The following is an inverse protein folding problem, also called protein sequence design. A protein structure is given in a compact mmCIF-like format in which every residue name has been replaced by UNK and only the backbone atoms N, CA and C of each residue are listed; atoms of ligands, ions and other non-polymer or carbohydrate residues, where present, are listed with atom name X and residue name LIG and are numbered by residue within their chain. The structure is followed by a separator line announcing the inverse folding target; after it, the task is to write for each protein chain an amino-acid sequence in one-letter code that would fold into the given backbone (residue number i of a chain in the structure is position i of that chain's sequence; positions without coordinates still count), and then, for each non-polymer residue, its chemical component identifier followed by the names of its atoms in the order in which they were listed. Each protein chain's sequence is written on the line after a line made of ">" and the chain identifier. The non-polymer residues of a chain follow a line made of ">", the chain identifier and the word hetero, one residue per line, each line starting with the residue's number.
data_IF_102267162973
#
_entry.id   IF_102267162973
#
_cell.length_a   1.000
_cell.length_b   1.000
_cell.length_c   1.000
_cell.angle_alpha   90.00
_cell.angle_beta   90.00
_cell.angle_gamma   90.00
#
_symmetry.space_group_name_H-M   'P 1'
#
loop_
_entity.id
_entity.type
_entity.pdbx_description
1 polymer ?
#
# COMPACT_ATOMS: atom_id res chain seq x y z
N UNK A 1 19.71 9.89 -17.02
CA UNK A 1 18.34 9.64 -16.28
C UNK A 1 18.86 9.45 -15.43
N UNK A 2 18.55 10.14 -14.05
CA UNK A 2 19.03 9.12 -12.44
C UNK A 2 17.82 8.49 -12.27
N UNK A 3 17.80 7.29 -11.65
CA UNK A 3 17.39 6.08 -11.50
C UNK A 3 16.01 6.52 -10.85
N UNK A 4 15.78 7.11 -9.37
CA UNK A 4 14.78 7.92 -9.41
C UNK A 4 14.42 8.54 -10.24
N UNK A 5 14.24 9.37 -11.05
CA UNK A 5 13.57 10.17 -11.95
C UNK A 5 13.26 9.38 -12.76
N UNK A 6 13.51 8.39 -13.59
CA UNK A 6 12.74 7.57 -14.39
C UNK A 6 11.82 6.26 -13.34
N UNK A 7 11.85 6.22 -12.39
CA UNK A 7 10.80 5.47 -11.09
C UNK A 7 9.87 6.37 -11.48
N UNK A 8 9.57 8.07 -11.30
CA UNK A 8 8.45 9.05 -11.13
C UNK A 8 7.57 9.17 -12.28
N UNK A 9 8.82 9.55 -13.58
CA UNK A 9 7.97 9.24 -14.79
C UNK A 9 7.46 7.96 -15.13
N UNK A 10 8.08 6.74 -14.61
CA UNK A 10 6.99 5.63 -15.12
C UNK A 10 5.80 5.61 -13.96
N UNK A 11 5.77 5.96 -12.67
CA UNK A 11 4.24 6.13 -12.03
C UNK A 11 3.75 7.09 -12.73
N UNK A 12 3.97 8.22 -13.03
CA UNK A 12 3.11 9.16 -13.74
C UNK A 12 2.55 8.83 -15.33
N UNK A 13 3.39 7.99 -15.51
CA UNK A 13 2.70 7.53 -16.97
C UNK A 13 1.96 6.24 -17.16
N UNK A 14 2.32 5.19 -15.94
CA UNK A 14 1.00 3.83 -15.56
C UNK A 14 0.17 4.29 -14.72
N UNK A 15 -0.32 5.93 -14.12
CA UNK A 15 -1.12 6.16 -13.50
C UNK A 15 -2.11 7.53 -13.89
N UNK A 16 -1.67 7.68 -15.27
CA UNK A 16 -2.04 9.03 -15.92
C UNK A 16 -3.92 9.28 -16.58
N UNK A 17 -4.07 7.33 -16.88
CA UNK A 17 -5.47 7.57 -17.62
C UNK A 17 -6.46 7.03 -15.93
N UNK A 18 -5.55 6.94 -14.46
CA UNK A 18 -6.49 6.06 -13.63
C UNK A 18 -8.08 7.47 -13.14
N UNK A 19 -9.28 6.82 -13.20
CA UNK A 19 -10.44 7.51 -13.41
C UNK A 19 -9.98 7.42 -11.92
N UNK A 20 -10.55 8.50 -11.25
CA UNK A 20 -11.18 9.21 -10.33
C UNK A 20 -12.57 8.52 -9.41
N UNK A 21 -12.95 7.89 -8.55
CA UNK A 21 -13.83 7.69 -8.00
C UNK A 21 -14.59 8.74 -7.51
N UNK A 22 -16.10 8.58 -7.50
CA UNK A 22 -16.74 9.90 -7.00
C UNK A 22 -16.54 9.84 -5.38
N UNK A 23 -16.47 11.39 -4.54
CA UNK A 23 -16.39 11.23 -3.37
C UNK A 23 -16.70 10.84 -2.33
N UNK A 24 -18.31 10.17 -2.70
CA UNK A 24 -18.96 9.05 -1.95
C UNK A 24 -18.14 7.26 -2.21
N UNK A 25 -17.11 7.42 -2.91
CA UNK A 25 -17.23 5.97 -2.89
C UNK A 25 -15.37 6.12 -2.70
N UNK A 26 -14.54 6.82 -2.10
CA UNK A 26 -13.34 7.31 -1.29
C UNK A 26 -13.11 6.42 -0.37
N UNK A 27 -13.77 6.29 0.65
CA UNK A 27 -13.98 5.76 1.66
C UNK A 27 -14.19 4.51 1.72
N UNK A 28 -12.93 3.33 2.32
CA UNK A 28 -13.13 2.00 2.15
C UNK A 28 -14.15 1.31 3.73
N UNK A 29 -13.72 2.04 4.98
CA UNK A 29 -14.35 1.70 5.53
C UNK A 29 -15.32 2.55 6.67
N UNK A 30 -16.40 2.14 7.04
CA UNK A 30 -17.73 3.36 7.97
C UNK A 30 -17.54 3.07 8.95
N UNK A 31 -16.54 2.50 9.66
CA UNK A 31 -16.61 2.39 11.17
C UNK A 31 -15.88 3.36 11.81
N UNK A 32 -16.34 3.74 13.07
CA UNK A 32 -16.04 5.38 13.88
C UNK A 32 -15.41 6.45 12.98
N UNK A 33 -15.17 7.68 13.54
CA UNK A 33 -14.70 8.41 12.71
C UNK A 33 -13.54 8.69 11.68
N UNK A 34 -12.60 8.55 12.64
CA UNK A 34 -11.29 8.30 11.98
C UNK A 34 -11.13 8.01 10.29
N UNK A 35 -11.80 7.04 9.96
CA UNK A 35 -11.78 6.71 8.57
C UNK A 35 -12.12 8.01 7.80
N UNK A 36 -13.15 8.63 7.96
CA UNK A 36 -13.96 10.01 7.48
C UNK A 36 -13.02 10.89 7.30
N UNK A 37 -12.32 11.23 8.46
CA UNK A 37 -11.40 12.03 8.79
C UNK A 37 -10.07 11.62 8.05
N UNK A 38 -9.31 10.94 7.76
CA UNK A 38 -8.59 10.72 7.24
C UNK A 38 -8.83 10.59 5.44
N UNK A 39 -9.45 10.67 4.91
CA UNK A 39 -10.15 10.43 3.42
C UNK A 39 -10.89 12.18 3.31
N UNK A 40 -10.77 13.16 4.63
CA UNK A 40 -11.19 14.38 3.97
C UNK A 40 -10.47 15.25 3.48
N UNK A 41 -9.23 15.22 3.53
CA UNK A 41 -8.51 16.30 2.69
C UNK A 41 -8.58 15.84 1.30
N UNK A 42 -8.87 15.01 0.75
CA UNK A 42 -8.90 14.34 -0.34
C UNK A 42 -10.21 14.60 -1.39
N UNK A 43 -11.15 15.03 -0.87
CA UNK A 43 -12.50 15.38 -1.21
C UNK A 43 -12.59 16.37 -2.06
N UNK A 44 -12.69 16.11 -3.34
CA UNK A 44 -13.04 17.59 -4.30
C UNK A 44 -11.70 17.46 -5.18
N UNK A 45 -10.70 16.38 -4.74
CA UNK A 45 -9.62 16.93 -5.40
C UNK A 45 -9.54 15.99 -6.92
N UNK A 46 -9.46 16.75 -7.47
CA UNK A 46 -9.29 15.79 -9.48
C UNK A 46 -8.50 15.62 -9.83
N UNK A 47 -7.33 15.73 -9.27
CA UNK A 47 -5.94 15.52 -10.00
C UNK A 47 -4.90 14.98 -8.89
N UNK A 48 -4.99 13.79 -8.58
CA UNK A 48 -3.70 13.15 -7.08
C UNK A 48 -2.32 14.00 -7.61
N UNK A 49 -2.12 14.64 -8.80
CA UNK A 49 -0.57 15.22 -9.41
C UNK A 49 -0.25 16.67 -8.59
N UNK A 50 -1.76 16.88 -8.40
CA UNK A 50 -1.74 18.42 -7.21
C UNK A 50 -1.68 18.40 -6.04
N UNK A 51 -1.30 17.48 -5.30
CA UNK A 51 -1.61 17.19 -4.07
C UNK A 51 0.12 17.75 -3.48
N UNK A 52 -0.40 18.33 -2.54
CA UNK A 52 0.64 18.99 -1.09
C UNK A 52 1.20 17.78 -0.53
N UNK A 53 2.52 17.64 -0.77
CA UNK A 53 3.52 16.15 0.03
C UNK A 53 2.75 16.38 1.73
N UNK A 54 2.78 17.81 1.89
CA UNK A 54 2.45 17.81 3.43
C UNK A 54 0.88 17.64 3.97
N UNK A 55 -0.14 17.47 3.06
CA UNK A 55 -1.47 17.02 3.25
C UNK A 55 -1.15 14.99 3.11
N UNK A 56 -0.66 15.00 2.05
CA UNK A 56 -0.03 13.35 2.14
C UNK A 56 0.33 13.14 3.34
N UNK A 57 1.16 13.53 3.98
CA UNK A 57 2.36 12.98 5.41
C UNK A 57 1.27 13.23 6.46
N UNK A 58 0.24 14.77 6.29
CA UNK A 58 -0.36 15.21 7.64
C UNK A 58 -1.65 13.71 7.57
N UNK A 59 -2.03 13.56 6.37
CA UNK A 59 -3.23 12.23 6.27
C UNK A 59 -2.32 11.03 6.30
N UNK A 60 -1.00 10.83 7.05
CA UNK A 60 -0.31 9.57 6.70
C UNK A 60 -1.18 8.02 6.86
N UNK A 61 -2.24 8.21 7.42
CA UNK A 61 -3.30 7.05 7.72
C UNK A 61 -4.46 6.79 6.49
N UNK A 62 -4.61 7.71 5.81
CA UNK A 62 -5.55 8.00 4.63
C UNK A 62 -5.00 6.47 3.71
N UNK A 63 -4.03 6.00 3.18
CA UNK A 63 -4.10 4.99 2.87
C UNK A 63 -4.71 3.39 3.54
N UNK A 64 -4.87 3.13 4.68
CA UNK A 64 -5.22 2.18 5.52
C UNK A 64 -6.81 2.38 5.47
N UNK A 65 -7.62 3.75 4.65
CA UNK A 65 -8.90 3.89 4.83
C UNK A 65 -9.72 3.97 3.54
N UNK A 66 -8.73 4.38 2.41
CA UNK A 66 -9.28 4.57 1.17
C UNK A 66 -9.81 3.24 0.68
N UNK A 67 -11.11 3.18 -0.21
CA UNK A 67 -11.87 2.27 -0.86
C UNK A 67 -10.52 1.36 -1.73
N UNK A 68 -10.41 0.69 -2.37
CA UNK A 68 -9.98 -0.04 -3.46
C UNK A 68 -9.59 1.25 -4.94
N UNK A 69 -10.36 2.00 -5.32
CA UNK A 69 -10.35 3.26 -5.88
C UNK A 69 -9.86 4.20 -5.34
N UNK A 70 -10.25 4.58 -4.12
CA UNK A 70 -9.40 5.54 -3.37
C UNK A 70 -8.14 5.22 -3.50
N UNK A 71 -7.40 4.19 -2.69
CA UNK A 71 -6.44 3.86 -2.75
C UNK A 71 -5.41 3.93 -4.54
N UNK A 72 -5.99 3.44 -5.16
CA UNK A 72 -5.88 3.33 -6.82
C UNK A 72 -5.19 4.46 -7.44
N UNK A 73 -6.13 5.89 -7.00
CA UNK A 73 -6.10 6.93 -7.58
C UNK A 73 -4.85 8.01 -6.71
N UNK A 74 -5.21 7.84 -5.40
CA UNK A 74 -4.03 8.91 -4.89
C UNK A 74 -2.86 7.90 -4.27
N UNK A 75 -2.31 7.04 -4.43
CA UNK A 75 -0.92 6.27 -4.68
C UNK A 75 0.06 6.70 -5.10
N UNK A 76 -0.45 7.17 -6.39
CA UNK A 76 0.90 7.39 -7.04
C UNK A 76 1.36 9.07 -6.70
N UNK A 77 0.92 9.88 -5.74
CA UNK A 77 0.99 10.62 -5.41
C UNK A 77 1.92 10.47 -3.79
N UNK A 78 1.69 10.05 -3.18
CA UNK A 78 2.34 9.02 -2.07
C UNK A 78 3.59 8.59 -2.72
N UNK A 79 3.94 7.65 -3.52
CA UNK A 79 5.03 7.06 -4.00
C UNK A 79 6.08 7.99 -4.86
N UNK A 80 5.56 9.17 -5.50
CA UNK A 80 6.27 10.29 -5.87
C UNK A 80 7.07 10.71 -4.63
N UNK A 81 6.11 10.93 -3.46
CA UNK A 81 6.14 11.72 -2.60
C UNK A 81 7.57 11.30 -1.62
N UNK A 82 7.57 10.02 -1.55
CA UNK A 82 8.36 8.80 -0.56
C UNK A 82 9.19 8.91 -1.57
N UNK A 83 9.66 8.66 -2.93
CA UNK A 83 10.80 9.44 -3.78
C UNK A 83 11.47 10.40 -4.31
N UNK A 84 10.59 11.28 -3.13
CA UNK A 84 11.76 12.78 -3.48
C UNK A 84 11.96 13.20 -2.30
N UNK A 85 11.49 12.18 -1.07
CA UNK A 85 12.51 12.48 0.45
C UNK A 85 11.42 13.56 1.03
N UNK A 86 10.27 13.58 0.54
CA UNK A 86 9.39 14.44 1.52
C UNK A 86 8.32 13.59 2.34
N UNK A 87 7.81 12.80 2.31
CA UNK A 87 7.26 12.07 3.35
C UNK A 87 8.13 11.86 4.93
N UNK A 88 7.37 12.25 6.10
CA UNK A 88 8.01 11.34 7.09
C UNK A 88 7.49 10.39 8.14
N UNK A 89 5.90 10.60 8.20
CA UNK A 89 5.15 9.65 8.88
C UNK A 89 4.61 8.75 7.84
N UNK A 90 3.98 9.10 6.55
CA UNK A 90 3.56 8.55 5.77
C UNK A 90 4.49 6.97 4.95
N UNK A 91 4.26 5.76 5.09
CA UNK A 91 4.77 4.93 4.88
C UNK A 91 3.86 3.77 3.41
N UNK A 92 4.58 4.48 2.38
CA UNK A 92 3.65 4.12 1.22
C UNK A 92 4.08 2.30 0.88
N UNK A 93 5.54 1.88 1.59
CA UNK A 93 6.24 0.87 1.48
C UNK A 93 4.93 -0.65 2.40
N UNK A 94 5.01 0.08 3.70
CA UNK A 94 4.07 -0.68 4.29
C UNK A 94 2.48 -1.26 3.49
N UNK A 95 2.02 -0.25 2.85
CA UNK A 95 0.36 -0.13 2.46
C UNK A 95 0.51 -1.42 1.12
N UNK A 96 1.87 -1.39 0.57
CA UNK A 96 2.12 -2.25 -0.64
C UNK A 96 2.57 -3.54 -0.20
N UNK A 97 2.99 -4.21 0.79
CA UNK A 97 3.85 -5.31 1.49
C UNK A 97 3.43 -5.82 3.01
N UNK A 98 2.42 -5.17 3.36
CA UNK A 98 1.84 -5.77 4.69
C UNK A 98 0.72 -6.76 4.18
N UNK A 99 0.75 -8.15 4.97
CA UNK A 99 0.19 -9.05 4.59
C UNK A 99 0.55 -10.70 3.68
N UNK A 100 1.74 -9.82 2.98
CA UNK A 100 2.96 -10.94 2.41
C UNK A 100 3.87 -11.32 2.99
N UNK A 101 4.23 -10.42 4.05
CA UNK A 101 5.22 -11.47 5.12
C UNK A 101 4.83 -12.18 6.70
N UNK A 102 5.39 -13.35 7.01
CA UNK A 102 4.58 -13.57 8.57
C UNK A 102 5.73 -13.60 9.47
N UNK A 103 5.16 -13.63 10.66
CA UNK A 103 6.25 -13.69 11.82
C UNK A 103 6.08 -14.69 12.33
N UNK A 104 7.05 -15.51 13.82
CA UNK A 104 6.34 -16.27 14.64
C UNK A 104 6.91 -15.58 15.70
N UNK A 105 6.20 -15.12 16.65
CA UNK A 105 6.44 -14.40 17.81
C UNK A 105 5.84 -15.45 19.04
N UNK A 106 6.97 -15.15 20.05
CA UNK A 106 6.55 -15.97 21.49
C UNK A 106 6.01 -15.34 22.21
N UNK A 107 4.93 -15.21 22.97
CA UNK A 107 4.37 -14.55 23.77
C UNK A 107 4.69 -15.14 24.99
N UNK A 108 4.82 -14.20 25.72
CA UNK A 108 4.24 -15.52 27.82
C UNK A 108 3.09 -14.83 28.00
N UNK A 109 2.34 -15.89 29.03
CA UNK A 109 1.34 -15.92 29.48
C UNK A 109 1.14 -16.24 30.45
N UNK A 110 1.74 -15.88 32.03
CA UNK A 110 1.78 -16.30 33.11
C UNK A 110 3.18 -17.28 32.78
N UNK A 111 3.36 -18.21 33.18
CA UNK A 111 4.25 -19.51 33.09
C UNK A 111 4.88 -19.95 31.87
N UNK A 112 3.69 -19.94 31.10
CA UNK A 112 3.85 -20.88 29.44
C UNK A 112 4.39 -19.12 28.90
N UNK A 113 4.72 -19.95 27.43
CA UNK A 113 5.01 -18.99 26.46
C UNK A 113 4.17 -20.09 25.18
N UNK A 114 3.62 -19.44 23.96
CA UNK A 114 2.85 -19.35 23.65
C UNK A 114 3.81 -19.06 21.96
N UNK A 115 3.50 -19.40 20.91
CA UNK A 115 3.94 -19.54 19.71
C UNK A 115 2.53 -19.23 18.61
N UNK A 116 2.61 -17.66 18.76
CA UNK A 116 1.69 -16.99 17.76
C UNK A 116 2.12 -16.84 16.07
N UNK A 117 1.47 -17.29 15.36
CA UNK A 117 1.77 -16.48 13.88
C UNK A 117 1.31 -15.49 13.96
N UNK A 118 1.74 -14.79 13.17
CA UNK A 118 1.91 -13.12 13.13
C UNK A 118 2.06 -12.19 11.34
N UNK A 119 0.94 -12.09 10.60
CA UNK A 119 1.13 -11.54 9.58
C UNK A 119 0.62 -12.95 8.28
N UNK A 120 1.12 -12.61 6.97
CA UNK A 120 0.68 -13.54 6.28
C UNK A 120 -0.25 -14.36 6.47
N UNK A 121 -0.19 -15.83 7.07
CA UNK A 121 -1.12 -16.86 7.33
C UNK A 121 -2.02 -16.87 8.67
N UNK A 122 -2.13 -15.36 9.32
CA UNK A 122 -2.91 -15.03 10.21
C UNK A 122 -4.23 -14.79 10.08
N UNK A 123 -5.26 -15.09 10.77
CA UNK A 123 -6.32 -14.89 10.74
C UNK A 123 -6.85 -12.98 10.51
N UNK A 124 -7.08 -12.64 9.20
CA UNK A 124 -8.00 -10.86 9.70
C UNK A 124 -9.28 -10.68 10.14
N UNK A 125 -9.25 -10.53 11.42
CA UNK A 125 -10.66 -10.46 12.10
C UNK A 125 -11.67 -11.35 12.05
N UNK A 126 -11.17 -12.42 12.37
CA UNK A 126 -11.76 -14.09 12.11
C UNK A 126 -13.70 -13.76 12.35
N UNK A 127 -13.43 -12.98 14.07
CA UNK A 127 -15.51 -12.64 14.03
C UNK A 127 -16.23 -12.48 12.86
N UNK A 128 -15.04 -11.19 11.85
CA UNK A 128 -16.05 -10.68 10.68
C UNK A 128 -15.61 -10.97 9.83
N UNK A 129 -14.47 -11.89 9.12
CA UNK A 129 -14.08 -12.32 7.59
C UNK A 129 -14.14 -13.55 7.52
N UNK A 130 -14.52 -14.21 8.53
CA UNK A 130 -14.24 -16.14 9.29
C UNK A 130 -12.76 -16.25 9.03
N UNK A 131 -12.41 -17.19 7.87
CA UNK A 131 -11.37 -18.00 7.34
C UNK A 131 -10.44 -17.12 6.53
N UNK A 132 -10.69 -15.78 6.36
CA UNK A 132 -10.12 -14.02 5.43
C UNK A 132 -8.35 -14.66 6.53
N UNK A 133 -7.55 -14.71 5.36
CA UNK A 133 -6.37 -14.55 6.03
C UNK A 133 -5.30 -13.18 5.54
N UNK A 134 -4.61 -12.49 6.35
CA UNK A 134 -3.79 -11.00 6.21
C UNK A 134 -3.53 -11.29 4.58
N UNK A 135 -3.13 -12.67 4.10
CA UNK A 135 -2.49 -12.57 2.21
C UNK A 135 -3.61 -12.21 1.53
N UNK A 136 -4.82 -13.06 1.75
CA UNK A 136 -6.13 -12.99 1.14
C UNK A 136 -6.38 -11.26 0.88
N UNK A 137 -6.57 -11.09 2.36
CA UNK A 137 -7.44 -9.60 2.52
C UNK A 137 -6.16 -8.27 1.74
N UNK A 138 -4.98 -8.82 1.20
CA UNK A 138 -3.82 -8.03 1.06
C UNK A 138 -3.81 -8.26 -0.45
N UNK A 139 -4.30 -9.74 -0.97
CA UNK A 139 -4.38 -9.31 -2.55
C UNK A 139 -5.47 -9.50 -3.28
N UNK A 140 -7.04 -9.35 -2.56
CA UNK A 140 -8.26 -8.16 -2.94
C UNK A 140 -7.90 -7.34 -2.69
N UNK A 141 -7.57 -6.38 -1.69
CA UNK A 141 -7.25 -4.86 -1.88
C UNK A 141 -6.63 -4.31 -2.92
N UNK A 142 -5.30 -5.36 -3.58
CA UNK A 142 -4.48 -4.42 -4.30
C UNK A 142 -4.82 -5.43 -6.27
N UNK A 143 -5.82 -6.09 -6.04
CA UNK A 143 -6.15 -6.73 -7.06
C UNK A 143 -6.94 -5.58 -8.24
N UNK A 144 -7.02 -3.71 -7.88
CA UNK A 144 -7.75 -2.98 -8.47
C UNK A 144 -6.31 -2.77 -9.40
N UNK A 145 -5.26 -2.50 -9.24
CA UNK A 145 -4.18 -2.01 -9.97
C UNK A 145 -3.88 -3.25 -10.96
N UNK A 146 -3.79 -2.16 -12.12
CA UNK A 146 -3.80 -2.58 -13.49
C UNK A 146 -2.20 -3.34 -13.87
N UNK A 147 -1.29 -3.80 -14.59
CA UNK A 147 -0.51 -4.71 -15.45
C UNK A 147 0.74 -3.22 -15.18
N UNK A 148 0.41 -2.19 -15.66
CA UNK A 148 0.97 -1.03 -16.12
C UNK A 148 1.12 -0.54 -14.31
N UNK A 149 0.10 0.03 -13.92
CA UNK A 149 0.32 0.11 -12.62
C UNK A 149 1.06 -0.66 -11.71
N UNK A 150 1.01 -2.00 -11.61
CA UNK A 150 1.98 -3.38 -11.39
C UNK A 150 3.35 -2.80 -11.39
N UNK A 151 3.24 -2.51 -12.87
CA UNK A 151 4.59 -2.37 -12.99
C UNK A 151 5.53 -1.05 -12.99
N UNK A 152 4.97 -0.26 -12.79
CA UNK A 152 5.74 1.17 -11.67
C UNK A 152 5.43 1.02 -10.11
N UNK A 153 4.81 0.16 -10.01
CA UNK A 153 4.80 -0.24 -8.37
C UNK A 153 5.72 -1.15 -7.75
N UNK A 154 6.35 -2.23 -9.36
CA UNK A 154 7.15 -3.14 -9.13
C UNK A 154 8.80 -2.33 -9.26
N UNK A 155 8.93 -1.31 -10.03
CA UNK A 155 9.94 -0.22 -9.98
C UNK A 155 9.91 0.37 -8.76
N UNK A 156 8.89 0.75 -8.19
CA UNK A 156 9.64 1.95 -7.09
C UNK A 156 10.06 0.98 -5.80
N UNK A 157 9.56 -0.65 -5.55
CA UNK A 157 9.60 -1.31 -4.83
C UNK A 157 11.07 -1.91 -4.85
N UNK A 158 11.53 -2.10 -6.19
CA UNK A 158 12.72 -2.57 -6.47
C UNK A 158 13.84 -1.47 -6.49
N UNK A 159 13.90 -0.09 -6.40
CA UNK A 159 14.23 0.86 -6.04
C UNK A 159 14.49 1.07 -4.46
N UNK A 160 13.34 1.04 -3.84
CA UNK A 160 13.31 0.82 -2.14
C UNK A 160 14.16 -0.48 -1.52
N UNK A 161 14.26 -1.18 -2.63
CA UNK A 161 14.95 -2.58 -1.99
C UNK A 161 16.65 -1.94 -2.21
N UNK A 162 16.83 -1.42 -3.37
CA UNK A 162 18.20 -1.15 -3.86
C UNK A 162 18.83 -0.32 -3.28
N UNK A 163 18.00 0.84 -3.01
CA UNK A 163 18.91 2.17 -1.64
C UNK A 163 19.04 1.16 -0.04
N UNK A 164 18.07 0.39 0.10
CA UNK A 164 18.52 -0.13 1.50
C UNK A 164 18.07 -1.62 1.21
N UNK A 165 18.86 -2.34 1.05
CA UNK A 165 18.97 -4.12 0.69
C UNK A 165 18.83 -4.72 1.90
N UNK A 166 19.21 -4.00 3.29
CA UNK A 166 19.56 -4.52 4.67
C UNK A 166 18.84 -3.71 5.48
N UNK A 167 17.49 -3.03 4.69
CA UNK A 167 16.82 -2.22 5.71
C UNK A 167 15.68 -2.93 6.17
N UNK A 168 15.16 -2.36 7.17
CA UNK A 168 14.00 -3.10 7.85
C UNK A 168 12.44 -3.68 7.25
N UNK A 169 12.69 -3.27 5.92
CA UNK A 169 11.28 -3.16 4.94
C UNK A 169 12.20 -4.62 3.55
N UNK A 170 13.18 -5.23 3.89
CA UNK A 170 13.76 -5.72 3.06
C UNK A 170 13.21 -7.05 2.83
N UNK A 171 12.88 -7.92 3.68
CA UNK A 171 12.20 -8.90 3.70
C UNK A 171 10.62 -8.74 3.58
N UNK A 172 10.22 -7.47 3.78
CA UNK A 172 8.55 -7.45 3.15
C UNK A 172 8.22 -7.33 2.21
N UNK A 173 9.53 -6.37 1.49
CA UNK A 173 9.50 -6.30 -0.07
C UNK A 173 9.52 -7.59 -0.86
N UNK A 174 10.80 -7.86 -0.74
CA UNK A 174 11.15 -9.54 -1.82
C UNK A 174 9.78 -10.33 -1.11
N UNK A 175 9.05 -10.67 -0.26
CA UNK A 175 8.27 -11.17 0.22
C UNK A 175 6.53 -10.95 -0.65
N UNK A 176 6.29 -9.49 -0.81
CA UNK A 176 5.64 -8.66 -2.02
C UNK A 176 5.77 -9.21 -3.40
N UNK A 177 6.97 -8.73 -3.41
CA UNK A 177 7.57 -8.96 -4.96
C UNK A 177 7.34 -10.36 -5.81
N UNK A 178 8.12 -11.33 -4.73
CA UNK A 178 8.00 -12.78 -5.39
C UNK A 178 6.57 -13.24 -5.01
N UNK A 179 5.33 -13.00 -4.15
CA UNK A 179 4.41 -14.00 -4.26
C UNK A 179 3.59 -12.80 -4.80
N UNK A 180 3.22 -11.62 -5.26
CA UNK A 180 2.21 -10.41 -5.81
C UNK A 180 2.55 -10.18 -6.80
N UNK A 181 3.26 -8.83 -6.87
CA UNK A 181 3.40 -7.60 -7.63
C UNK A 181 4.32 -8.13 -9.14
N UNK A 182 4.84 -8.60 -9.02
CA UNK A 182 6.03 -9.06 -10.09
C UNK A 182 5.07 -10.36 -11.00
N UNK A 183 4.37 -11.06 -10.58
CA UNK A 183 2.94 -11.74 -11.34
C UNK A 183 2.06 -11.13 -11.54
N UNK A 184 1.27 -10.00 -10.83
CA UNK A 184 0.90 -8.81 -11.18
C UNK A 184 1.13 -7.73 -12.53
N UNK A 185 2.42 -7.42 -12.24
CA UNK A 185 2.96 -6.60 -13.38
C UNK A 185 3.07 -7.37 -14.85
N UNK A 186 3.10 -8.60 -15.32
CA UNK A 186 3.62 -9.43 -15.97
C UNK A 186 2.03 -9.70 -16.32
N UNK A 187 1.19 -10.58 -15.31
CA UNK A 187 -0.31 -11.29 -16.06
C UNK A 187 -1.56 -10.37 -15.34
N UNK A 188 -1.28 -9.45 -15.10
CA UNK A 188 -2.35 -8.40 -14.52
C UNK A 188 -3.72 -8.32 -16.02
N UNK A 189 -4.40 -7.53 -15.65
CA UNK A 189 -5.34 -6.86 -16.83
C UNK A 189 -5.03 -5.89 -16.79
N UNK A 190 -5.25 -5.30 -18.00
CA UNK A 190 -4.68 -3.62 -18.73
C UNK A 190 -5.89 -2.68 -18.19
#
# INVERSE_FOLDING_TARGET
>A
MQPKQRVIEHIRQAFCETERPDDAFLQGSREGCEPGESVAPFIGVADWSQLDPAILDASYNALSFFSEGGFRYFLPAYLIADLQDRLQTADPVFHLTNGFSGKVVMLPAGQRIYEKTIGKSAFFNPRRYGAMTWYDYARCQLSVFTREEAGAIVAYLEYKWDADPRGLNAEEINAALDTFWRDRAANGPT
#
